data_IF_198928414833
#
_entry.id   IF_198928414833
#
_cell.length_a   1.000
_cell.length_b   1.000
_cell.length_c   1.000
_cell.angle_alpha   90.00
_cell.angle_beta   90.00
_cell.angle_gamma   90.00
#
_symmetry.space_group_name_H-M   'P 1'
#
loop_
_entity.id
_entity.type
_entity.pdbx_description
1 polymer ?
#
# COMPACT_ATOMS: atom_id res chain seq x y z
N UNK A 1 -78.68 1.17 -2.73
CA UNK A 1 -78.22 2.44 -2.42
C UNK A 1 -76.70 2.99 -1.87
N UNK A 2 -76.32 3.94 -2.97
CA UNK A 2 -75.43 4.98 -2.87
C UNK A 2 -74.53 4.40 -1.92
N UNK A 3 -73.16 4.45 -2.49
CA UNK A 3 -71.85 5.61 -2.44
C UNK A 3 -71.37 6.28 -1.75
N UNK A 4 -69.71 5.84 -1.85
CA UNK A 4 -69.05 7.13 -1.33
C UNK A 4 -67.45 6.28 -1.69
N UNK A 5 -67.37 6.57 -2.87
CA UNK A 5 -65.83 6.82 -3.24
C UNK A 5 -64.43 6.66 -2.43
N UNK A 6 -63.71 5.77 -2.73
CA UNK A 6 -62.31 5.96 -3.95
C UNK A 6 -60.91 6.38 -3.29
N UNK A 7 -60.10 6.32 -3.67
CA UNK A 7 -59.30 5.82 -5.05
C UNK A 7 -58.13 4.96 -4.16
N UNK A 8 -57.09 4.45 -4.93
CA UNK A 8 -56.79 3.95 -6.46
C UNK A 8 -55.42 3.54 -6.35
N UNK A 9 -55.31 2.34 -7.38
CA UNK A 9 -53.56 1.65 -7.96
C UNK A 9 -54.00 1.58 -9.32
N UNK A 10 -53.38 2.26 -9.99
CA UNK A 10 -53.56 2.34 -11.63
C UNK A 10 -52.23 1.26 -11.66
N UNK A 11 -52.23 0.57 -12.78
CA UNK A 11 -51.27 -0.15 -13.35
C UNK A 11 -50.41 0.19 -13.69
N UNK A 12 -49.18 0.79 -13.43
CA UNK A 12 -47.64 1.01 -14.35
C UNK A 12 -47.76 -0.18 -15.97
N UNK A 13 -47.54 0.42 -16.90
CA UNK A 13 -47.58 -0.14 -18.09
C UNK A 13 -45.98 0.08 -18.13
N UNK A 14 -45.19 -0.61 -18.49
CA UNK A 14 -43.56 -0.59 -19.05
C UNK A 14 -43.20 0.40 -20.24
N UNK A 15 -42.39 1.26 -20.21
CA UNK A 15 -41.90 2.09 -20.94
C UNK A 15 -40.20 1.93 -20.03
N UNK A 16 -39.50 1.43 -21.28
CA UNK A 16 -38.22 1.19 -21.34
C UNK A 16 -37.41 2.11 -21.58
N UNK A 17 -36.79 2.34 -20.45
CA UNK A 17 -35.48 3.48 -20.52
C UNK A 17 -34.34 2.47 -20.74
N UNK A 18 -33.68 2.60 -22.25
CA UNK A 18 -31.87 3.10 -22.55
C UNK A 18 -31.51 3.32 -21.77
N UNK A 19 -30.51 3.19 -19.93
CA UNK A 19 -30.06 3.89 -19.99
C UNK A 19 -28.00 4.27 -20.51
N UNK A 20 -28.38 5.35 -21.29
CA UNK A 20 -27.58 6.24 -21.96
C UNK A 20 -26.74 6.85 -21.13
N UNK A 21 -25.67 6.52 -21.25
CA UNK A 21 -24.67 7.16 -19.61
C UNK A 21 -24.79 8.59 -19.61
N UNK A 22 -24.90 9.31 -18.09
CA UNK A 22 -25.39 10.48 -17.77
C UNK A 22 -24.17 11.65 -18.31
N UNK A 23 -25.14 12.41 -18.72
CA UNK A 23 -24.21 13.77 -19.61
C UNK A 23 -23.06 14.64 -18.82
N UNK A 24 -23.47 14.42 -17.01
CA UNK A 24 -22.43 15.34 -16.26
C UNK A 24 -22.01 14.11 -15.48
N UNK A 25 -21.31 14.07 -14.86
CA UNK A 25 -20.48 13.33 -13.79
C UNK A 25 -20.53 13.99 -12.56
N UNK A 26 -19.84 13.02 -11.36
CA UNK A 26 -19.41 13.61 -10.42
C UNK A 26 -20.65 14.34 -9.64
N UNK A 27 -22.12 14.29 -9.88
CA UNK A 27 -23.30 14.90 -9.12
C UNK A 27 -23.11 15.93 -9.94
N UNK A 28 -22.72 16.61 -10.50
CA UNK A 28 -23.30 17.51 -12.11
C UNK A 28 -24.58 17.65 -12.07
N UNK A 29 -25.27 18.44 -12.53
CA UNK A 29 -26.76 18.75 -12.64
C UNK A 29 -26.65 18.78 -13.89
N UNK A 30 -27.58 18.68 -14.98
CA UNK A 30 -27.65 18.40 -16.28
C UNK A 30 -28.19 20.18 -16.73
N UNK A 31 -28.11 20.52 -17.13
CA UNK A 31 -29.46 21.93 -17.79
C UNK A 31 -29.64 21.70 -19.04
N UNK A 32 -30.54 21.26 -19.36
CA UNK A 32 -31.38 21.06 -21.04
C UNK A 32 -31.68 22.67 -21.70
N UNK A 33 -31.30 22.54 -22.95
CA UNK A 33 -31.57 23.24 -23.96
C UNK A 33 -33.29 23.96 -23.72
N UNK A 34 -33.26 25.47 -23.79
CA UNK A 34 -34.32 25.60 -23.67
C UNK A 34 -35.62 25.03 -24.95
N UNK A 35 -34.96 24.96 -26.15
CA UNK A 35 -35.21 24.86 -27.61
C UNK A 35 -35.32 23.34 -27.92
N UNK A 36 -34.08 22.08 -27.70
CA UNK A 36 -34.02 21.12 -28.20
C UNK A 36 -34.34 20.06 -26.89
N UNK A 37 -34.28 20.75 -25.57
CA UNK A 37 -34.59 19.63 -24.24
C UNK A 37 -33.27 18.74 -24.00
N UNK A 38 -32.04 18.79 -25.29
CA UNK A 38 -30.73 18.47 -25.08
C UNK A 38 -30.07 18.84 -23.95
N UNK A 39 -29.01 18.25 -23.16
CA UNK A 39 -28.21 18.62 -22.06
C UNK A 39 -27.52 19.93 -22.90
N UNK A 40 -26.89 20.70 -22.18
CA UNK A 40 -26.16 21.98 -23.12
C UNK A 40 -25.21 22.72 -22.30
N UNK A 41 -25.32 22.07 -21.09
CA UNK A 41 -24.18 21.80 -20.02
C UNK A 41 -24.21 21.64 -18.60
N UNK A 42 -23.28 21.46 -17.77
CA UNK A 42 -23.50 20.86 -16.66
C UNK A 42 -23.19 22.21 -15.44
N UNK A 43 -24.33 22.10 -14.54
CA UNK A 43 -23.67 23.02 -13.26
C UNK A 43 -23.12 21.96 -12.35
N UNK A 44 -22.19 22.43 -11.94
CA UNK A 44 -21.02 21.36 -11.00
C UNK A 44 -21.37 22.00 -9.40
N UNK A 45 -20.96 20.76 -8.74
CA UNK A 45 -21.09 21.21 -6.98
C UNK A 45 -19.72 22.37 -6.93
N UNK A 46 -20.00 22.39 -5.79
CA UNK A 46 -18.92 23.12 -5.26
C UNK A 46 -17.21 22.53 -5.21
N UNK A 47 -16.56 22.86 -5.59
CA UNK A 47 -15.27 22.13 -5.49
C UNK A 47 -15.26 21.50 -6.64
N UNK A 48 -16.36 21.73 -7.68
CA UNK A 48 -16.22 20.79 -9.19
C UNK A 48 -16.22 22.09 -10.51
N UNK A 49 -16.23 21.31 -11.67
CA UNK A 49 -15.21 22.72 -12.91
C UNK A 49 -15.12 21.97 -13.87
N UNK A 50 -15.31 22.38 -15.27
CA UNK A 50 -15.63 21.22 -16.52
C UNK A 50 -16.68 21.58 -16.92
N UNK A 51 -17.14 20.97 -18.42
CA UNK A 51 -17.70 21.02 -19.17
C UNK A 51 -19.55 20.17 -18.55
N UNK A 52 -18.30 19.01 -18.01
CA UNK A 52 -19.25 17.77 -17.41
C UNK A 52 -19.24 17.55 -16.02
N UNK A 53 -18.63 18.24 -14.76
CA UNK A 53 -18.12 18.72 -13.84
C UNK A 53 -16.60 17.14 -13.88
N UNK A 54 -16.10 17.21 -14.66
CA UNK A 54 -15.22 16.23 -14.16
C UNK A 54 -13.82 17.08 -13.93
N UNK A 55 -13.60 18.37 -13.54
CA UNK A 55 -12.61 19.01 -13.18
C UNK A 55 -12.71 19.21 -11.35
N UNK A 56 -11.84 19.07 -10.65
CA UNK A 56 -11.56 19.20 -9.39
C UNK A 56 -11.44 21.17 -9.21
N UNK A 57 -11.89 22.11 -8.56
CA UNK A 57 -11.49 23.52 -8.15
C UNK A 57 -10.46 23.88 -7.43
N UNK A 58 -9.75 23.03 -7.25
CA UNK A 58 -8.64 22.77 -6.23
C UNK A 58 -7.01 22.51 -6.45
N UNK A 59 -7.25 21.66 -7.20
CA UNK A 59 -5.97 20.93 -7.60
C UNK A 59 -4.69 21.86 -8.04
N UNK A 60 -3.89 22.69 -6.98
CA UNK A 60 -3.30 23.10 -6.88
C UNK A 60 -1.37 22.10 -6.44
N UNK A 61 -1.71 20.95 -6.16
CA UNK A 61 -0.73 19.78 -5.85
C UNK A 61 -1.15 18.83 -5.74
N UNK A 62 -0.28 17.15 -5.98
CA UNK A 62 -0.73 16.28 -6.28
C UNK A 62 -0.49 15.21 -4.67
N UNK A 63 -0.78 14.63 -4.78
CA UNK A 63 -0.77 13.48 -3.55
C UNK A 63 -0.09 12.23 -4.21
N UNK A 64 0.01 11.87 -3.03
CA UNK A 64 0.89 9.79 -3.00
C UNK A 64 2.17 10.46 -4.75
N UNK A 65 1.54 9.42 -5.51
CA UNK A 65 2.84 9.52 -6.77
C UNK A 65 1.80 10.66 -7.64
N UNK A 66 0.59 10.90 -7.83
CA UNK A 66 -0.09 12.07 -8.42
C UNK A 66 -0.68 11.20 -9.65
N UNK A 67 -0.93 9.73 -9.50
CA UNK A 67 -1.54 8.78 -10.86
C UNK A 67 -3.30 9.71 -11.01
N UNK A 68 -4.24 10.27 -9.87
CA UNK A 68 -5.17 10.80 -9.56
C UNK A 68 -4.95 12.69 -10.35
N UNK A 69 -3.97 12.61 -9.74
CA UNK A 69 -3.88 14.70 -10.35
C UNK A 69 -4.34 14.51 -11.97
N UNK A 70 -5.34 16.12 -11.38
CA UNK A 70 -5.87 16.52 -12.99
C UNK A 70 -5.78 17.74 -13.17
N UNK A 71 -5.01 18.42 -12.12
CA UNK A 71 -4.43 19.96 -11.91
C UNK A 71 -3.84 20.76 -13.37
N UNK A 72 -3.65 21.92 -13.82
CA UNK A 72 -3.32 22.57 -15.44
C UNK A 72 -2.01 22.28 -14.64
N UNK A 73 -1.15 22.38 -14.30
CA UNK A 73 0.53 22.31 -14.32
C UNK A 73 0.95 22.41 -15.40
N UNK A 74 1.87 23.13 -15.84
CA UNK A 74 2.23 22.74 -17.45
C UNK A 74 3.61 23.21 -17.29
N UNK A 75 4.21 23.05 -16.16
CA UNK A 75 6.24 23.34 -15.85
C UNK A 75 6.55 22.33 -15.53
N UNK A 76 7.92 21.68 -15.93
CA UNK A 76 8.91 20.98 -15.36
C UNK A 76 9.53 21.51 -14.06
N UNK A 77 10.10 20.30 -12.97
CA UNK A 77 11.13 20.87 -12.20
C UNK A 77 12.26 22.07 -12.69
N UNK A 78 12.64 22.12 -13.59
CA UNK A 78 13.69 22.74 -14.57
C UNK A 78 13.28 24.01 -15.03
N UNK A 79 11.97 24.82 -14.65
CA UNK A 79 10.94 25.47 -15.13
C UNK A 79 10.87 25.78 -16.50
N UNK A 80 11.02 24.58 -17.07
CA UNK A 80 10.95 24.08 -18.69
C UNK A 80 8.87 23.97 -19.06
N UNK A 81 8.75 24.60 -20.24
CA UNK A 81 7.50 24.35 -20.47
C UNK A 81 7.43 23.06 -21.25
N UNK A 82 6.17 22.32 -20.49
CA UNK A 82 5.48 21.01 -20.99
C UNK A 82 5.51 21.09 -22.46
N UNK A 83 5.37 20.11 -23.50
CA UNK A 83 4.92 19.90 -24.27
C UNK A 83 3.72 18.66 -24.45
N UNK A 84 2.90 18.68 -25.62
CA UNK A 84 1.64 18.72 -25.52
C UNK A 84 1.50 16.41 -25.78
N UNK A 85 0.82 16.32 -25.13
CA UNK A 85 0.94 14.91 -25.32
C UNK A 85 0.42 14.04 -26.48
N UNK A 86 1.70 13.35 -26.96
CA UNK A 86 1.39 12.34 -27.91
C UNK A 86 0.15 11.66 -28.23
N UNK A 87 -0.20 11.47 -29.82
CA UNK A 87 -1.91 10.56 -30.02
C UNK A 87 -1.54 9.27 -29.46
N UNK A 88 -0.89 8.83 -29.05
CA UNK A 88 -0.54 7.56 -28.18
C UNK A 88 -0.76 7.47 -26.86
N UNK A 89 -0.03 8.35 -26.42
CA UNK A 89 -0.25 8.43 -24.79
C UNK A 89 -1.84 9.30 -24.63
N UNK A 90 -2.30 10.15 -25.40
CA UNK A 90 -4.07 10.41 -25.04
C UNK A 90 -4.69 9.39 -25.60
N UNK A 91 -4.74 8.62 -26.39
CA UNK A 91 -5.82 7.34 -26.69
C UNK A 91 -5.53 6.08 -25.35
N UNK A 92 -4.88 6.08 -25.13
CA UNK A 92 -4.68 5.06 -24.16
C UNK A 92 -4.59 5.11 -22.34
N UNK A 93 -4.35 6.66 -22.49
CA UNK A 93 -4.21 7.05 -20.91
C UNK A 93 -4.91 8.08 -20.57
N UNK A 94 -5.26 9.12 -21.27
CA UNK A 94 -5.48 10.41 -21.48
C UNK A 94 -7.09 10.81 -21.98
N UNK A 95 -7.87 9.74 -22.36
CA UNK A 95 -8.86 9.50 -23.26
C UNK A 95 -9.86 10.03 -22.49
N UNK A 96 -10.16 10.49 -21.29
CA UNK A 96 -10.82 10.95 -19.88
C UNK A 96 -10.41 12.41 -19.42
N UNK A 97 -9.66 12.67 -20.12
CA UNK A 97 -8.84 13.98 -19.48
C UNK A 97 -8.96 15.17 -20.65
N UNK A 98 -9.17 16.17 -20.00
CA UNK A 98 -9.47 17.66 -20.45
C UNK A 98 -9.03 17.88 -21.66
N UNK A 99 -9.77 17.63 -22.63
CA UNK A 99 -10.14 18.00 -24.10
C UNK A 99 -9.24 16.36 -24.54
N UNK A 100 -9.79 15.37 -24.13
CA UNK A 100 -8.93 13.82 -24.65
C UNK A 100 -7.88 14.30 -24.52
N UNK A 101 -7.02 14.72 -23.69
CA UNK A 101 -5.35 14.83 -22.96
C UNK A 101 -5.06 15.77 -24.09
N UNK A 102 -5.70 16.37 -24.72
CA UNK A 102 -5.16 18.02 -25.81
C UNK A 102 -4.54 19.15 -24.89
N UNK A 103 -3.44 18.27 -24.45
CA UNK A 103 -3.53 19.79 -23.74
C UNK A 103 -1.72 18.82 -23.15
N UNK A 104 -1.09 19.89 -21.97
CA UNK A 104 0.53 19.84 -22.08
C UNK A 104 0.66 19.64 -20.68
N UNK A 105 -0.40 19.71 -19.60
CA UNK A 105 -0.65 19.37 -18.36
C UNK A 105 -0.24 17.95 -17.89
N UNK A 106 0.75 18.26 -16.88
CA UNK A 106 1.63 17.15 -16.02
C UNK A 106 0.46 15.82 -15.54
N UNK A 107 1.00 15.03 -16.25
CA UNK A 107 0.14 13.41 -15.76
C UNK A 107 0.69 12.39 -14.96
N UNK A 108 0.87 11.45 -14.46
CA UNK A 108 0.88 10.25 -13.94
C UNK A 108 0.66 8.90 -15.24
N UNK A 109 0.41 9.28 -15.85
CA UNK A 109 -0.15 8.10 -16.70
C UNK A 109 0.97 6.87 -16.76
N UNK A 110 1.98 6.85 -15.86
CA UNK A 110 2.82 5.16 -15.90
C UNK A 110 3.31 5.01 -14.27
N UNK A 111 2.49 5.34 -13.67
CA UNK A 111 3.07 5.12 -12.55
C UNK A 111 4.54 5.66 -11.99
N UNK A 112 4.67 6.77 -12.54
CA UNK A 112 6.34 7.03 -11.98
C UNK A 112 5.99 7.37 -10.54
N UNK A 113 7.61 7.86 -10.16
CA UNK A 113 7.36 8.60 -8.89
C UNK A 113 6.13 9.90 -8.60
N UNK A 114 6.17 10.63 -9.51
CA UNK A 114 5.05 11.96 -9.36
C UNK A 114 5.15 12.60 -10.97
N UNK A 115 3.69 13.21 -11.23
CA UNK A 115 3.57 13.94 -12.30
C UNK A 115 4.65 14.18 -13.20
N UNK A 116 4.89 14.05 -14.81
CA UNK A 116 5.88 14.70 -14.95
C UNK A 116 4.95 14.61 -16.47
N UNK A 117 5.62 15.51 -17.13
CA UNK A 117 5.81 15.83 -19.01
C UNK A 117 7.01 15.89 -19.70
N UNK A 118 6.66 15.99 -20.97
CA UNK A 118 7.68 15.97 -22.18
C UNK A 118 8.05 17.43 -22.06
N UNK A 119 9.47 17.84 -22.00
CA UNK A 119 9.88 18.96 -22.32
C UNK A 119 11.44 19.03 -23.45
N UNK A 120 11.69 19.65 -24.53
CA UNK A 120 12.39 20.09 -25.01
C UNK A 120 14.04 20.22 -24.58
N UNK A 121 14.74 19.41 -24.66
CA UNK A 121 16.22 19.62 -24.24
C UNK A 121 17.08 19.42 -25.13
N UNK A 122 17.83 20.48 -26.07
CA UNK A 122 18.81 20.24 -27.08
C UNK A 122 18.14 19.42 -28.34
N UNK A 123 17.10 20.12 -28.30
CA UNK A 123 16.46 19.00 -29.74
C UNK A 123 15.64 17.89 -29.67
N UNK A 124 16.06 17.25 -28.46
CA UNK A 124 15.26 15.99 -28.33
C UNK A 124 14.29 16.16 -26.81
N UNK A 125 12.77 15.43 -27.23
CA UNK A 125 12.39 15.28 -26.24
C UNK A 125 12.71 14.24 -25.30
N UNK A 126 12.89 15.00 -23.58
CA UNK A 126 13.20 14.30 -22.52
C UNK A 126 12.11 14.10 -21.74
N UNK A 127 11.88 13.32 -20.56
CA UNK A 127 10.83 13.26 -19.69
C UNK A 127 11.16 14.22 -18.33
N UNK A 128 11.11 15.20 -18.10
CA UNK A 128 11.27 15.41 -16.62
C UNK A 128 10.02 15.83 -15.95
N UNK A 129 10.06 15.77 -14.66
CA UNK A 129 9.00 15.78 -13.39
C UNK A 129 8.65 17.31 -13.49
N UNK A 130 7.53 17.82 -12.69
CA UNK A 130 6.68 18.66 -12.95
C UNK A 130 6.93 19.36 -11.23
N UNK A 131 6.74 20.84 -11.75
CA UNK A 131 6.78 21.16 -10.32
C UNK A 131 5.72 21.95 -10.07
N UNK A 132 5.25 20.40 -9.32
CA UNK A 132 3.69 20.39 -8.32
C UNK A 132 3.90 20.48 -6.85
N UNK A 133 3.78 21.58 -6.38
CA UNK A 133 3.83 20.61 -4.55
C UNK A 133 3.24 19.57 -4.14
N UNK A 134 3.84 18.86 -3.89
CA UNK A 134 3.07 17.61 -3.35
C UNK A 134 1.99 17.71 -2.24
N UNK A 135 1.32 17.86 -1.72
CA UNK A 135 0.01 18.11 -0.61
C UNK A 135 1.14 17.45 0.70
N UNK A 136 2.08 18.50 1.69
CA UNK A 136 2.31 18.46 2.75
C UNK A 136 1.32 19.08 3.56
N UNK A 137 0.57 18.28 4.27
CA UNK A 137 -0.18 18.40 5.44
C UNK A 137 0.64 18.97 6.63
N UNK A 138 1.17 20.20 6.51
CA UNK A 138 1.71 20.83 7.83
C UNK A 138 0.43 21.12 8.64
N UNK A 139 0.40 19.79 9.44
CA UNK A 139 -1.00 20.31 10.77
C UNK A 139 0.18 20.44 11.48
N UNK A 140 -0.07 21.34 11.89
CA UNK A 140 1.09 22.14 13.57
C UNK A 140 1.04 20.86 14.58
N UNK A 141 1.99 20.93 14.38
CA UNK A 141 2.72 19.62 15.76
C UNK A 141 2.06 20.27 17.09
N UNK A 142 1.35 19.81 18.57
CA UNK A 142 2.10 19.22 19.34
C UNK A 142 3.17 18.30 19.40
N UNK A 143 3.91 18.02 20.74
CA UNK A 143 5.57 17.78 20.71
C UNK A 143 4.83 16.39 21.13
N UNK A 144 6.05 15.42 20.53
CA UNK A 144 5.94 13.62 20.12
C UNK A 144 5.00 13.13 21.45
N UNK A 145 4.28 12.37 21.21
CA UNK A 145 4.01 10.77 21.57
C UNK A 145 4.21 9.96 20.88
N UNK A 146 5.51 9.29 20.43
CA UNK A 146 5.21 8.34 19.58
C UNK A 146 4.32 6.88 19.39
N UNK A 147 3.36 7.42 18.23
CA UNK A 147 1.92 6.08 18.64
C UNK A 147 2.27 5.90 17.08
N UNK A 148 3.01 4.49 17.29
CA UNK A 148 2.77 3.41 16.69
C UNK A 148 1.58 2.95 16.06
N UNK A 149 1.49 2.21 14.92
CA UNK A 149 0.25 1.58 14.03
C UNK A 149 -0.41 2.56 13.50
N UNK A 150 0.21 4.31 13.80
CA UNK A 150 -0.72 4.68 12.70
C UNK A 150 -0.43 5.54 11.42
N UNK A 151 -1.16 5.51 10.82
CA UNK A 151 -0.89 6.06 9.40
C UNK A 151 -2.01 7.22 9.14
N UNK A 152 -1.82 8.16 8.07
CA UNK A 152 -2.42 9.72 7.65
C UNK A 152 -3.71 9.22 6.46
N UNK A 153 -4.54 8.23 7.39
CA UNK A 153 -5.60 7.69 6.22
C UNK A 153 -6.49 9.15 5.77
N UNK A 154 -6.41 9.45 4.65
CA UNK A 154 -7.40 10.06 3.67
C UNK A 154 -8.42 8.67 3.19
N UNK A 155 -9.79 8.90 3.54
CA UNK A 155 -10.92 7.80 3.28
C UNK A 155 -10.65 7.81 1.58
N UNK A 156 -9.82 7.20 1.04
CA UNK A 156 -10.00 6.43 -0.57
C UNK A 156 -11.01 5.60 -0.32
N UNK A 157 -12.14 5.65 -1.30
CA UNK A 157 -13.44 5.09 -1.87
C UNK A 157 -12.25 3.26 -1.99
N UNK A 158 -12.87 2.34 -1.61
CA UNK A 158 -12.16 0.83 -1.68
C UNK A 158 -12.10 0.69 -3.48
N UNK A 159 -10.78 0.04 -4.21
CA UNK A 159 -10.79 -0.15 -5.02
C UNK A 159 -10.49 -1.54 -4.75
N UNK A 160 -10.54 -2.57 -5.67
CA UNK A 160 -10.68 -4.26 -5.26
C UNK A 160 -9.74 -4.40 -6.27
N UNK A 161 -8.71 -5.68 -5.53
CA UNK A 161 -7.62 -6.17 -6.18
C UNK A 161 -6.40 -5.69 -6.28
N UNK A 162 -5.58 -6.10 -5.70
CA UNK A 162 -4.01 -6.10 -5.65
C UNK A 162 -3.42 -4.96 -6.17
N UNK A 163 -4.04 -3.51 -4.90
CA UNK A 163 -3.84 -2.08 -5.55
C UNK A 163 -2.23 -1.93 -5.59
N UNK A 164 -1.65 -1.36 -6.37
CA UNK A 164 -0.45 -0.07 -6.87
C UNK A 164 -0.65 0.79 -5.40
N UNK A 165 -0.24 0.57 -4.33
CA UNK A 165 -0.29 1.10 -2.81
C UNK A 165 0.71 1.93 -2.27
N UNK A 166 0.58 3.36 -1.93
CA UNK A 166 2.11 4.00 -1.65
C UNK A 166 2.42 3.34 -0.37
N UNK A 167 3.56 4.09 -0.25
CA UNK A 167 3.73 4.14 1.45
C UNK A 167 3.73 4.60 2.44
N UNK A 168 2.74 5.80 2.40
CA UNK A 168 2.51 6.70 2.94
C UNK A 168 1.18 5.38 3.95
N UNK A 169 0.37 4.69 3.02
CA UNK A 169 -0.57 3.96 3.46
C UNK A 169 0.38 2.50 4.10
N UNK A 170 1.33 2.02 4.55
CA UNK A 170 1.95 1.38 4.94
C UNK A 170 3.60 2.12 5.64
N UNK A 171 2.97 2.63 6.20
CA UNK A 171 4.69 3.90 6.71
C UNK A 171 5.93 2.88 7.23
N UNK A 172 5.36 1.88 7.43
CA UNK A 172 5.77 0.68 8.41
C UNK A 172 6.93 -0.32 7.53
N UNK A 173 6.61 -0.19 6.08
CA UNK A 173 7.13 -0.96 5.26
C UNK A 173 8.80 -1.06 5.49
N UNK A 174 9.16 -2.11 5.29
CA UNK A 174 11.26 -1.90 5.08
C UNK A 174 11.09 -2.91 3.91
N UNK A 175 11.89 -2.17 2.94
CA UNK A 175 12.77 -2.97 1.62
C UNK A 175 13.83 -3.40 1.96
N UNK A 176 14.55 -4.96 2.28
CA UNK A 176 15.29 -5.60 2.47
C UNK A 176 16.62 -5.86 1.24
N UNK A 177 17.53 -5.26 1.12
CA UNK A 177 18.39 -5.77 -0.46
C UNK A 177 19.98 -5.81 0.40
N UNK A 178 20.54 -6.94 -0.62
CA UNK A 178 21.67 -7.24 -0.69
C UNK A 178 22.33 -7.21 -1.55
N UNK A 179 23.75 -6.41 -1.40
CA UNK A 179 25.01 -6.17 -2.09
C UNK A 179 25.52 -7.31 -3.00
N UNK A 180 25.15 -7.47 -4.16
CA UNK A 180 25.89 -8.66 -4.77
C UNK A 180 27.50 -8.76 -5.01
N UNK A 181 27.85 -9.55 -5.29
CA UNK A 181 29.61 -9.34 -5.80
C UNK A 181 29.39 -8.40 -6.66
N UNK A 182 28.82 -8.10 -8.01
CA UNK A 182 29.03 -7.31 -8.69
C UNK A 182 28.81 -5.89 -8.09
N UNK A 183 28.58 -5.74 -6.51
CA UNK A 183 28.05 -4.21 -6.54
C UNK A 183 26.55 -4.14 -7.07
N UNK A 184 25.96 -4.48 -7.09
CA UNK A 184 24.62 -4.71 -7.35
C UNK A 184 23.50 -4.50 -5.94
N UNK A 185 22.70 -3.65 -5.78
CA UNK A 185 21.60 -3.85 -4.75
C UNK A 185 20.63 -4.74 -5.45
N UNK A 186 20.30 -6.29 -4.57
CA UNK A 186 18.83 -7.12 -5.23
C UNK A 186 18.17 -6.85 -4.03
N UNK A 187 16.79 -6.62 -4.52
CA UNK A 187 15.90 -6.91 -3.46
C UNK A 187 15.69 -8.39 -2.84
N UNK A 188 16.07 -8.70 -0.95
CA UNK A 188 15.79 -9.85 -0.99
C UNK A 188 14.40 -9.98 -0.37
N UNK A 189 14.49 -9.34 0.40
CA UNK A 189 12.49 -9.30 1.35
C UNK A 189 12.14 -8.14 1.64
N UNK A 190 11.04 -7.95 1.92
CA UNK A 190 10.07 -6.94 3.23
C UNK A 190 10.43 -7.14 4.55
N UNK A 191 10.45 -6.43 5.72
CA UNK A 191 9.98 -5.80 7.17
C UNK A 191 9.31 -4.96 7.21
N UNK A 192 9.33 -5.02 8.49
CA UNK A 192 8.51 -3.75 9.26
C UNK A 192 9.09 -2.81 9.97
N UNK A 193 9.10 -1.68 10.05
CA UNK A 193 9.74 -1.09 11.22
C UNK A 193 8.98 -1.17 12.32
N UNK A 194 9.30 -1.30 13.83
CA UNK A 194 8.95 -1.24 14.94
C UNK A 194 9.24 -0.48 16.06
N UNK A 195 10.15 0.20 15.98
CA UNK A 195 10.92 1.34 16.22
C UNK A 195 11.94 1.90 15.29
N UNK A 196 12.59 3.26 15.91
CA UNK A 196 13.32 3.72 14.74
C UNK A 196 14.40 2.95 14.39
N UNK A 197 15.23 1.77 15.00
CA UNK A 197 16.38 1.48 15.13
C UNK A 197 16.21 -0.06 14.61
N UNK A 198 15.24 -0.46 15.06
CA UNK A 198 14.59 -1.97 14.92
C UNK A 198 13.69 -2.01 13.70
N UNK A 199 14.06 -3.40 13.03
CA UNK A 199 12.96 -3.96 11.84
C UNK A 199 13.04 -5.24 11.95
N UNK A 200 11.30 -6.08 12.16
CA UNK A 200 11.67 -7.37 11.65
C UNK A 200 10.80 -7.45 10.64
N UNK A 201 11.68 -9.07 10.29
CA UNK A 201 11.64 -9.79 9.25
C UNK A 201 11.56 -11.42 9.48
N UNK A 202 11.38 -12.14 8.06
CA UNK A 202 11.54 -13.17 8.25
C UNK A 202 12.74 -13.70 8.42
N UNK A 203 13.01 -15.01 9.30
CA UNK A 203 14.47 -15.92 9.35
C UNK A 203 14.92 -16.20 7.81
N UNK A 204 14.12 -17.22 7.54
CA UNK A 204 14.49 -17.87 6.19
C UNK A 204 15.21 -16.66 5.11
N UNK A 205 15.09 -15.27 5.04
CA UNK A 205 15.26 -14.41 4.32
C UNK A 205 16.98 -14.14 4.24
N UNK A 206 17.75 -14.77 5.36
CA UNK A 206 19.24 -15.04 5.39
C UNK A 206 19.79 -16.51 5.62
N UNK A 207 19.43 -17.11 4.30
CA UNK A 207 19.58 -18.45 4.41
C UNK A 207 20.87 -19.11 5.40
N UNK A 208 21.93 -17.96 5.19
CA UNK A 208 23.48 -18.29 6.13
C UNK A 208 23.36 -18.40 7.61
N UNK A 209 22.08 -17.68 7.85
CA UNK A 209 21.64 -17.87 9.46
C UNK A 209 22.86 -16.49 10.57
N UNK A 210 23.16 -16.87 11.39
CA UNK A 210 24.36 -16.23 11.75
C UNK A 210 25.48 -15.80 11.35
N UNK A 211 25.95 -16.43 10.40
CA UNK A 211 26.91 -16.02 9.45
C UNK A 211 26.90 -15.10 8.44
N UNK A 212 25.60 -15.00 8.22
CA UNK A 212 25.30 -13.67 6.76
C UNK A 212 26.01 -12.65 7.23
N UNK A 213 26.55 -11.91 6.15
CA UNK A 213 27.45 -10.57 6.23
C UNK A 213 26.84 -9.69 5.88
N UNK A 214 26.08 -9.24 7.45
CA UNK A 214 25.48 -7.74 7.69
C UNK A 214 25.75 -6.68 6.54
N UNK A 215 27.22 -6.32 6.77
CA UNK A 215 27.89 -5.56 5.88
C UNK A 215 27.46 -5.01 4.43
N UNK A 216 26.95 -6.29 4.02
CA UNK A 216 26.35 -6.32 2.44
C UNK A 216 24.68 -6.09 2.47
N UNK A 217 24.15 -5.84 3.71
CA UNK A 217 22.99 -5.68 3.93
C UNK A 217 22.40 -4.06 3.96
N UNK A 218 21.19 -3.32 3.80
CA UNK A 218 20.71 -2.30 3.73
C UNK A 218 19.17 -2.55 3.19
N UNK A 219 19.19 -1.28 4.30
CA UNK A 219 17.01 -1.39 4.69
C UNK A 219 17.33 0.15 4.21
N UNK A 220 15.86 0.06 3.12
CA UNK A 220 14.96 1.34 2.50
C UNK A 220 13.60 1.07 3.23
N UNK A 221 13.54 2.62 4.03
CA UNK A 221 12.08 2.87 4.44
C UNK A 221 11.79 3.95 3.65
N UNK A 222 10.53 3.94 3.08
CA UNK A 222 9.74 5.38 2.74
C UNK A 222 9.44 4.67 0.93
N UNK A 223 9.95 3.40 0.65
CA UNK A 223 10.05 3.16 -1.01
C UNK A 223 8.98 2.90 -1.62
N UNK A 224 8.72 3.78 -2.60
CA UNK A 224 7.42 3.22 -3.60
C UNK A 224 8.10 2.36 -4.46
N UNK A 225 9.11 2.14 -5.32
CA UNK A 225 9.59 1.56 -5.82
C UNK A 225 10.65 0.88 -6.08
N UNK A 226 10.95 -0.19 -6.47
CA UNK A 226 12.19 -0.99 -6.13
C UNK A 226 13.91 -0.02 -7.15
N UNK A 227 12.93 -0.48 -8.19
CA UNK A 227 13.77 0.59 -9.56
C UNK A 227 14.55 1.76 -9.25
N UNK A 228 13.32 2.72 -8.92
CA UNK A 228 13.39 4.13 -8.53
C UNK A 228 14.06 4.35 -6.68
N UNK A 229 14.35 5.84 -6.82
CA UNK A 229 15.08 6.14 -5.54
C UNK A 229 14.60 7.73 -5.47
N UNK A 230 13.93 7.86 -4.11
CA UNK A 230 13.29 9.15 -3.96
C UNK A 230 14.03 9.54 -2.36
N UNK A 231 15.11 10.40 -2.35
CA UNK A 231 15.88 10.79 -1.46
C UNK A 231 14.85 11.98 -0.06
N UNK A 232 14.12 12.31 -1.00
CA UNK A 232 13.26 13.32 -0.38
C UNK A 232 12.22 12.81 0.61
N UNK A 233 11.68 11.58 0.43
CA UNK A 233 11.00 10.56 1.33
C UNK A 233 11.79 9.38 1.92
N UNK A 234 12.61 8.68 1.22
CA UNK A 234 13.81 7.68 1.60
C UNK A 234 14.44 7.72 2.23
N UNK A 235 14.50 6.48 3.74
CA UNK A 235 15.84 6.55 4.45
C UNK A 235 16.37 5.36 4.42
N UNK A 236 17.61 5.39 4.02
CA UNK A 236 18.33 3.97 4.18
C UNK A 236 19.65 3.96 5.47
N UNK A 237 19.40 3.01 5.53
CA UNK A 237 20.24 1.94 6.65
C UNK A 237 21.25 1.54 6.05
N UNK A 238 22.46 1.29 6.94
CA UNK A 238 23.31 -0.42 7.21
C UNK A 238 22.33 -1.22 8.36
N UNK A 239 22.52 -2.60 7.83
CA UNK A 239 22.53 -3.59 8.88
C UNK A 239 23.69 -3.55 10.04
N UNK A 240 23.40 -3.10 10.96
CA UNK A 240 24.54 -3.27 12.46
C UNK A 240 24.50 -4.60 12.60
N UNK A 241 23.20 -5.39 12.99
CA UNK A 241 23.31 -6.73 13.83
C UNK A 241 22.26 -7.41 12.85
N UNK A 242 22.05 -8.88 12.52
CA UNK A 242 20.85 -9.38 12.80
C UNK A 242 21.27 -10.36 13.76
N UNK A 243 19.80 -10.67 14.22
CA UNK A 243 19.31 -11.86 15.56
C UNK A 243 18.40 -12.76 14.40
N UNK A 244 18.59 -13.69 13.88
CA UNK A 244 17.66 -15.08 13.90
C UNK A 244 17.31 -15.62 15.45
N UNK A 245 16.23 -15.93 15.51
CA UNK A 245 15.48 -16.90 16.52
C UNK A 245 16.26 -18.54 16.66
N UNK A 246 16.50 -18.70 17.63
CA UNK A 246 17.75 -19.27 17.97
C UNK A 246 17.01 -20.19 17.45
N UNK A 247 16.14 -20.85 17.44
CA UNK A 247 14.97 -22.06 17.33
C UNK A 247 14.62 -22.45 15.66
N UNK A 248 14.92 -21.44 15.30
CA UNK A 248 14.95 -21.13 13.85
C UNK A 248 15.58 -22.22 13.16
N UNK A 249 15.07 -23.39 12.23
CA UNK A 249 16.24 -24.22 11.96
C UNK A 249 16.24 -24.42 10.16
N UNK A 250 17.17 -23.91 9.32
CA UNK A 250 17.02 -23.67 7.54
C UNK A 250 17.57 -25.02 7.15
N UNK A 251 17.48 -25.82 7.87
CA UNK A 251 17.84 -27.55 7.37
C UNK A 251 16.15 -27.88 7.18
N UNK A 252 15.56 -27.85 8.12
CA UNK A 252 14.16 -27.79 8.47
C UNK A 252 12.86 -26.95 7.78
N UNK A 253 12.32 -27.43 6.57
CA UNK A 253 11.10 -27.17 5.67
C UNK A 253 9.62 -26.60 6.19
N UNK A 254 10.20 -27.06 7.90
CA UNK A 254 8.80 -26.35 8.69
C UNK A 254 8.31 -25.33 8.82
N UNK A 255 9.15 -24.54 8.51
CA UNK A 255 9.28 -22.62 8.84
C UNK A 255 9.13 -22.31 10.23
N UNK A 256 9.76 -23.28 11.09
CA UNK A 256 8.92 -23.15 12.69
C UNK A 256 9.89 -22.01 13.08
N UNK A 257 9.42 -20.90 14.26
CA UNK A 257 10.13 -19.53 14.63
C UNK A 257 11.07 -19.03 13.55
N UNK A 258 10.36 -18.45 12.01
CA UNK A 258 10.41 -17.80 11.07
C UNK A 258 10.06 -16.44 11.52
N UNK A 259 11.54 -16.12 12.27
CA UNK A 259 11.13 -14.45 12.30
C UNK A 259 13.03 -13.90 12.87
N UNK A 260 13.03 -12.92 12.37
CA UNK A 260 14.42 -11.94 12.83
C UNK A 260 14.33 -10.86 12.90
N UNK A 261 15.25 -10.41 13.80
CA UNK A 261 15.39 -8.62 13.88
C UNK A 261 16.90 -7.82 13.16
N UNK A 262 16.68 -7.26 12.55
CA UNK A 262 17.78 -6.33 11.91
C UNK A 262 17.72 -4.70 13.13
N UNK A 263 19.09 -4.51 13.35
CA UNK A 263 19.19 -3.48 14.29
C UNK A 263 19.94 -2.89 13.01
N UNK A 264 19.87 -1.43 12.96
CA UNK A 264 19.45 -0.38 12.19
C UNK A 264 21.00 0.44 12.37
N UNK A 265 22.35 0.75 11.53
CA UNK A 265 23.16 1.17 11.85
C UNK A 265 22.69 3.05 11.89
N UNK A 266 22.72 3.75 13.48
CA UNK A 266 22.32 5.02 13.26
C UNK A 266 23.90 5.81 12.40
N UNK A 267 23.07 7.59 11.83
CA UNK A 267 23.78 8.12 10.90
C UNK A 267 24.15 9.07 11.63
N UNK A 268 24.83 9.54 12.14
CA UNK A 268 25.23 10.79 13.12
C UNK A 268 24.66 10.84 14.56
N UNK A 269 24.44 9.48 14.82
CA UNK A 269 23.57 9.33 16.13
C UNK A 269 22.33 8.80 16.29
N UNK A 270 21.72 9.01 15.25
CA UNK A 270 20.04 8.72 14.82
C UNK A 270 19.62 7.50 14.15
N UNK A 271 18.50 6.99 14.22
CA UNK A 271 18.24 5.55 13.27
C UNK A 271 17.05 6.38 12.55
N UNK A 272 15.59 5.97 12.34
CA UNK A 272 14.78 6.08 11.54
C UNK A 272 14.60 7.62 11.89
N UNK A 273 13.70 8.96 10.77
CA UNK A 273 13.03 9.78 11.23
C UNK A 273 11.86 9.39 11.18
N UNK A 274 10.65 9.63 11.91
CA UNK A 274 9.42 9.80 11.59
C UNK A 274 9.16 10.77 10.63
N UNK A 275 8.52 10.22 9.50
CA UNK A 275 7.80 11.30 8.40
C UNK A 275 6.13 10.38 7.98
N UNK A 276 5.46 11.31 7.06
CA UNK A 276 4.14 10.14 7.01
C UNK A 276 4.24 9.00 5.86
N UNK A 277 5.82 8.88 5.04
CA UNK A 277 6.33 7.37 4.82
C UNK A 277 7.24 6.66 5.68
N UNK A 278 7.64 7.12 7.00
CA UNK A 278 8.21 6.33 7.36
C UNK A 278 7.91 6.47 9.25
N UNK A 279 6.94 5.39 9.54
CA UNK A 279 6.61 5.26 10.70
C UNK A 279 6.40 4.17 11.52
N UNK A 280 6.23 4.11 12.58
CA UNK A 280 6.53 2.41 12.91
C UNK A 280 5.10 1.92 12.94
N UNK A 281 4.90 0.33 13.11
CA UNK A 281 3.85 -0.34 13.52
C UNK A 281 3.63 -0.95 15.23
N UNK A 282 2.56 -0.96 15.64
CA UNK A 282 2.52 -1.40 16.60
C UNK A 282 2.93 -2.77 16.65
N UNK A 283 3.55 -3.37 17.88
CA UNK A 283 3.59 -5.21 18.27
C UNK A 283 2.21 -5.01 19.02
N UNK A 284 1.58 -6.31 18.58
CA UNK A 284 0.53 -6.79 19.30
C UNK A 284 0.73 -6.87 20.48
N UNK A 285 -0.35 -7.18 21.71
CA UNK A 285 -0.29 -7.25 22.87
C UNK A 285 0.07 -8.67 23.45
N UNK A 286 0.54 -9.36 24.13
CA UNK A 286 0.58 -10.56 24.35
C UNK A 286 -0.30 -11.22 24.43
N UNK A 287 -0.86 -12.35 24.10
CA UNK A 287 -1.77 -13.15 24.12
C UNK A 287 -3.02 -12.63 23.56
N UNK A 288 -3.01 -11.90 22.72
CA UNK A 288 -4.34 -11.32 22.11
C UNK A 288 -4.48 -12.23 20.83
N UNK A 289 -5.48 -12.92 20.59
CA UNK A 289 -5.95 -13.48 19.59
C UNK A 289 -6.63 -12.59 18.82
N UNK A 290 -6.96 -12.61 17.67
CA UNK A 290 -8.09 -11.89 16.59
C UNK A 290 -8.70 -12.98 16.29
N UNK A 291 -10.45 -13.00 16.33
CA UNK A 291 -11.02 -14.15 15.85
C UNK A 291 -10.66 -14.24 14.51
N UNK A 292 -11.50 -15.72 14.05
CA UNK A 292 -10.78 -15.84 12.53
C UNK A 292 -12.02 -15.00 12.13
N UNK A 293 -11.63 -14.83 10.58
CA UNK A 293 -12.83 -13.97 10.04
C UNK A 293 -11.89 -12.40 9.77
N UNK A 294 -11.44 -12.22 10.52
CA UNK A 294 -11.00 -10.90 10.62
C UNK A 294 -10.19 -10.45 10.02
N UNK A 295 -10.51 -9.20 9.57
CA UNK A 295 -9.90 -8.40 7.98
C UNK A 295 -8.58 -8.12 8.47
N UNK A 296 -7.45 -8.21 7.53
CA UNK A 296 -6.27 -7.70 7.90
C UNK A 296 -5.43 -7.35 6.64
N UNK A 297 -4.41 -6.57 6.56
CA UNK A 297 -3.60 -5.79 5.22
C UNK A 297 -2.46 -6.54 5.52
N UNK A 298 -2.25 -6.98 3.95
CA UNK A 298 -0.45 -7.28 3.54
C UNK A 298 0.06 -6.22 2.90
N UNK A 299 1.12 -6.36 2.67
CA UNK A 299 1.94 -5.12 2.09
C UNK A 299 3.29 -5.72 1.21
N UNK A 300 3.62 -5.31 0.22
CA UNK A 300 4.48 -6.31 -0.24
C UNK A 300 5.65 -5.64 -1.78
N UNK A 301 6.59 -6.02 -1.99
CA UNK A 301 7.10 -6.00 -3.34
C UNK A 301 7.11 -7.38 -3.89
N UNK A 302 6.35 -8.39 -3.44
CA UNK A 302 6.43 -9.60 -4.18
C UNK A 302 6.32 -9.64 -5.53
N UNK A 303 6.09 -11.13 -5.84
CA UNK A 303 5.59 -11.76 -7.63
C UNK A 303 4.22 -11.39 -7.67
N UNK A 304 3.51 -10.79 -8.45
CA UNK A 304 2.15 -10.67 -8.62
C UNK A 304 1.10 -11.78 -9.21
N UNK A 305 2.17 -12.86 -9.48
CA UNK A 305 1.74 -14.51 -9.68
C UNK A 305 2.88 -15.59 -9.16
N UNK A 306 2.26 -16.14 -9.09
CA UNK A 306 3.06 -17.48 -8.95
C UNK A 306 4.10 -17.91 -10.30
N UNK A 307 5.28 -17.88 -10.18
CA UNK A 307 6.18 -18.39 -11.84
C UNK A 307 6.82 -16.97 -12.44
N UNK A 308 6.20 -16.09 -11.84
CA UNK A 308 6.98 -15.09 -12.80
C UNK A 308 7.98 -14.70 -12.42
N UNK A 309 9.11 -14.24 -13.10
CA UNK A 309 10.62 -14.14 -12.89
C UNK A 309 10.99 -12.80 -12.01
N UNK A 310 10.11 -11.99 -12.05
CA UNK A 310 10.76 -10.65 -11.36
C UNK A 310 9.10 -10.29 -10.52
N UNK A 311 9.99 -9.48 -9.92
CA UNK A 311 8.84 -9.02 -8.19
C UNK A 311 8.18 -7.85 -8.75
N UNK A 312 7.04 -7.49 -8.23
CA UNK A 312 6.45 -6.21 -8.29
C UNK A 312 7.32 -5.14 -8.01
N UNK A 313 7.51 -4.34 -9.21
CA UNK A 313 8.59 -2.87 -8.97
C UNK A 313 8.18 -2.04 -8.15
N UNK A 314 6.31 -1.78 -7.75
CA UNK A 314 5.87 -1.07 -6.94
C UNK A 314 5.39 -2.17 -5.53
N UNK A 315 5.30 -0.74 -5.01
CA UNK A 315 4.73 -1.44 -3.42
C UNK A 315 3.22 -2.28 -3.84
N UNK A 316 2.20 -2.94 -3.40
CA UNK A 316 1.12 -3.96 -3.60
C UNK A 316 0.87 -3.74 -2.34
N UNK A 317 -0.63 -4.19 -2.06
CA UNK A 317 -1.30 -3.98 -1.16
C UNK A 317 -2.46 -5.17 -1.03
N UNK A 318 -2.79 -5.96 -0.14
CA UNK A 318 -3.89 -6.61 -0.19
C UNK A 318 -5.00 -6.63 0.88
N UNK A 319 -6.11 -6.97 1.14
CA UNK A 319 -6.73 -7.38 2.02
C UNK A 319 -7.06 -8.76 2.46
N UNK A 320 -6.59 -9.14 3.22
CA UNK A 320 -6.98 -10.81 3.76
C UNK A 320 -7.73 -11.40 5.13
N UNK A 321 -8.17 -12.20 5.13
CA UNK A 321 -9.06 -12.48 6.40
C UNK A 321 -7.84 -13.63 7.17
N UNK A 322 -8.12 -13.62 8.59
CA UNK A 322 -7.70 -14.67 9.17
C UNK A 322 -8.51 -15.90 9.17
N UNK A 323 -8.29 -17.14 8.99
CA UNK A 323 -8.37 -18.42 9.16
C UNK A 323 -8.34 -18.63 10.21
N UNK A 324 -9.28 -20.19 10.46
CA UNK A 324 -9.30 -20.44 11.66
C UNK A 324 -8.23 -21.76 12.06
N UNK A 325 -7.24 -22.15 12.70
CA UNK A 325 -5.89 -22.69 13.08
C UNK A 325 -6.69 -24.40 12.46
N UNK A 326 -8.05 -24.71 13.12
CA UNK A 326 -8.29 -26.14 12.96
C UNK A 326 -8.68 -26.22 11.32
N UNK A 327 -9.24 -24.90 10.39
CA UNK A 327 -9.48 -25.41 8.98
C UNK A 327 -8.11 -25.10 8.31
N UNK A 328 -7.18 -24.95 9.38
CA UNK A 328 -5.66 -24.84 8.08
C UNK A 328 -4.77 -25.72 8.37
N UNK A 329 -5.18 -26.16 9.51
CA UNK A 329 -4.59 -27.80 9.77
C UNK A 329 -5.47 -29.08 9.52
N UNK A 330 -6.49 -28.64 8.79
CA UNK A 330 -7.06 -29.97 8.02
C UNK A 330 -6.06 -30.26 7.10
N UNK A 331 -5.69 -31.42 6.69
CA UNK A 331 -5.06 -32.11 5.19
C UNK A 331 -5.31 -31.82 4.16
N UNK A 332 -6.32 -31.25 3.48
CA UNK A 332 -6.40 -30.47 2.62
C UNK A 332 -5.73 -29.29 2.04
N UNK A 333 -5.53 -28.48 3.50
CA UNK A 333 -4.80 -27.48 3.72
C UNK A 333 -3.21 -27.98 3.76
N UNK A 334 -3.00 -28.20 5.12
CA UNK A 334 -1.15 -28.06 5.53
C UNK A 334 -1.19 -29.11 6.62
N UNK A 335 -1.99 -29.77 6.93
CA UNK A 335 -2.18 -31.01 8.23
C UNK A 335 -1.61 -29.77 8.87
N UNK A 336 -0.25 -31.17 9.51
CA UNK A 336 0.86 -31.32 10.80
C UNK A 336 1.52 -30.40 10.04
N UNK A 337 1.91 -29.17 9.07
CA UNK A 337 3.08 -28.50 8.99
C UNK A 337 2.87 -26.86 9.34
N UNK A 338 1.52 -27.03 9.88
CA UNK A 338 1.23 -25.53 10.27
C UNK A 338 1.07 -25.58 11.88
N UNK A 339 2.11 -24.95 12.70
CA UNK A 339 1.96 -25.23 14.46
C UNK A 339 1.74 -24.15 14.96
N UNK A 340 1.68 -24.01 16.38
CA UNK A 340 1.49 -22.97 17.09
C UNK A 340 1.74 -21.25 17.20
N UNK A 341 3.29 -21.75 16.22
CA UNK A 341 3.24 -20.91 15.81
C UNK A 341 3.56 -20.00 14.97
N UNK A 342 2.60 -20.13 13.97
CA UNK A 342 1.54 -20.10 12.60
C UNK A 342 0.44 -19.65 12.83
N UNK A 343 -0.47 -18.88 11.52
CA UNK A 343 -1.20 -18.88 11.20
C UNK A 343 -1.43 -18.50 9.60
N UNK A 344 -3.19 -18.63 9.21
CA UNK A 344 -3.50 -18.57 8.05
C UNK A 344 -4.23 -17.47 7.91
N UNK A 345 -4.12 -16.80 6.69
CA UNK A 345 -4.60 -15.84 6.34
C UNK A 345 -4.86 -15.81 4.52
N UNK A 346 -6.06 -15.79 4.13
CA UNK A 346 -6.23 -15.50 2.79
C UNK A 346 -7.21 -14.69 2.53
N UNK A 347 -7.41 -14.34 0.90
CA UNK A 347 -8.77 -13.55 0.39
C UNK A 347 -10.11 -14.75 0.25
N UNK A 348 -11.26 -14.43 0.54
CA UNK A 348 -12.01 -14.82 0.92
C UNK A 348 -12.23 -15.69 -0.51
N UNK A 349 -12.06 -14.59 -1.54
CA UNK A 349 -12.20 -15.04 -3.32
C UNK A 349 -11.10 -15.58 -3.49
N UNK A 350 -10.09 -16.15 -2.98
CA UNK A 350 -9.09 -16.92 -3.24
C UNK A 350 -8.01 -16.23 -4.75
N UNK A 351 -8.41 -14.46 -4.89
CA UNK A 351 -7.64 -13.98 -5.72
C UNK A 351 -6.66 -13.21 -5.74
N UNK A 352 -6.17 -13.18 -4.47
CA UNK A 352 -4.86 -12.71 -4.00
C UNK A 352 -3.98 -13.12 -3.22
N UNK A 353 -3.18 -13.31 -2.81
CA UNK A 353 -2.19 -13.85 -1.37
C UNK A 353 -1.10 -13.15 -1.46
N UNK A 354 -0.30 -13.56 -0.32
CA UNK A 354 1.09 -12.98 -0.21
C UNK A 354 1.96 -14.06 -1.07
N UNK A 355 2.87 -13.42 -1.69
CA UNK A 355 3.31 -14.25 -3.26
C UNK A 355 5.10 -14.16 -2.68
N UNK A 356 5.76 -14.85 -3.60
CA UNK A 356 7.64 -15.43 -3.39
C UNK A 356 7.75 -13.62 -3.53
N UNK A 357 8.85 -12.98 -2.78
CA UNK A 357 9.08 -11.44 -2.44
C UNK A 357 8.53 -10.62 -1.51
N UNK A 358 7.24 -11.80 -0.82
CA UNK A 358 6.50 -10.66 -0.29
C UNK A 358 7.06 -10.80 1.36
N UNK A 359 7.72 -12.13 1.22
CA UNK A 359 8.79 -12.71 2.34
C UNK A 359 8.93 -11.63 3.69
N UNK A 360 8.98 -11.75 4.53
CA UNK A 360 9.36 -11.29 5.95
C UNK A 360 8.46 -9.55 5.81
N UNK A 361 7.52 -8.85 5.16
CA UNK A 361 6.74 -8.42 4.99
C UNK A 361 5.45 -8.09 5.94
N UNK A 362 4.70 -7.31 5.96
CA UNK A 362 3.77 -6.86 7.24
C UNK A 362 2.90 -7.82 6.74
N UNK A 363 1.93 -8.09 7.93
CA UNK A 363 -0.17 -8.45 8.16
C UNK A 363 0.27 -8.05 9.00
N UNK A 364 -0.70 -6.35 9.20
CA UNK A 364 -1.34 -5.72 9.84
C UNK A 364 -3.03 -5.58 9.80
N UNK A 365 -3.49 -5.51 11.57
CA UNK A 365 -4.77 -5.66 11.37
C UNK A 365 -4.96 -4.47 12.54
N UNK A 366 -6.03 -3.95 12.36
CA UNK A 366 -6.58 -2.52 13.01
C UNK A 366 -7.41 -3.11 14.22
N UNK A 367 -7.02 -2.29 15.21
CA UNK A 367 -7.66 -2.55 16.33
C UNK A 367 -7.99 -1.68 17.26
N UNK A 368 -9.00 -1.03 17.41
CA UNK A 368 -9.06 0.64 17.82
C UNK A 368 -8.57 1.53 17.53
N UNK A 369 -8.81 1.37 15.80
CA UNK A 369 -7.65 2.28 14.87
C UNK A 369 -6.33 2.83 15.50
N UNK A 370 -5.95 1.39 15.58
CA UNK A 370 -4.31 1.60 15.34
C UNK A 370 -4.07 0.26 14.85
N UNK A 371 -2.89 -0.08 14.18
CA UNK A 371 -2.65 -1.26 13.29
C UNK A 371 -1.51 -1.91 13.86
N UNK A 372 -2.05 -3.09 14.56
CA UNK A 372 -0.77 -3.67 14.91
C UNK A 372 -0.54 -5.13 14.19
N UNK A 373 1.03 -5.28 14.33
CA UNK A 373 1.66 -6.39 13.49
C UNK A 373 1.79 -7.74 14.22
N UNK A 374 0.37 -8.34 13.72
CA UNK A 374 -0.12 -9.56 13.62
C UNK A 374 0.39 -10.74 13.37
N UNK A 375 1.09 -10.85 11.86
CA UNK A 375 1.86 -11.21 10.89
C UNK A 375 3.22 -11.54 10.43
N UNK A 376 4.16 -12.12 10.03
CA UNK A 376 4.97 -11.65 9.43
C UNK A 376 5.22 -12.95 8.14
N UNK A 377 5.14 -12.19 7.11
CA UNK A 377 4.59 -13.25 5.58
C UNK A 377 5.95 -14.10 5.69
N UNK A 378 5.68 -15.45 5.50
CA UNK A 378 6.77 -16.69 6.38
C UNK A 378 6.39 -17.68 4.69
N UNK A 379 5.70 -18.35 4.32
CA UNK A 379 5.77 -19.08 3.17
C UNK A 379 4.18 -19.56 3.11
N UNK A 380 4.16 -19.87 1.89
CA UNK A 380 2.89 -20.39 1.37
C UNK A 380 3.10 -21.80 0.03
N UNK A 381 2.07 -22.21 -0.10
CA UNK A 381 1.93 -23.65 -1.44
C UNK A 381 1.56 -22.46 -2.70
N UNK A 382 2.42 -22.01 -3.63
CA UNK A 382 1.67 -21.11 -4.62
C UNK A 382 1.48 -19.48 -4.41
N UNK A 383 0.47 -18.65 -5.16
CA UNK A 383 0.37 -17.90 -4.54
C UNK A 383 -1.45 -17.65 -5.17
N UNK A 384 -2.31 -17.63 -4.16
CA UNK A 384 -3.59 -17.20 -3.86
C UNK A 384 -4.36 -18.54 -4.91
N UNK A 385 -3.56 -19.95 -4.14
CA UNK A 385 -4.11 -21.22 -4.34
C UNK A 385 -5.40 -20.92 -3.82
N UNK A 386 -6.58 -22.14 -4.63
CA UNK A 386 -7.63 -22.34 -3.57
C UNK A 386 -6.95 -23.07 -2.37
N UNK A 387 -8.05 -22.96 -1.05
CA UNK A 387 -7.38 -23.90 -0.02
C UNK A 387 -5.98 -24.03 0.27
N UNK A 388 -5.16 -23.32 -0.27
CA UNK A 388 -3.59 -23.02 -0.15
C UNK A 388 -3.27 -21.42 0.54
N UNK A 389 -3.71 -20.96 1.85
CA UNK A 389 -3.72 -19.61 2.29
C UNK A 389 -2.33 -19.42 2.66
N UNK A 390 -1.94 -18.39 2.33
CA UNK A 390 -0.69 -17.46 2.94
C UNK A 390 -0.66 -17.71 4.57
N UNK A 391 0.64 -18.34 5.36
CA UNK A 391 0.92 -18.57 6.19
C UNK A 391 2.06 -18.06 6.82
N UNK A 392 1.91 -17.31 8.45
CA UNK A 392 2.31 -16.35 8.62
C UNK A 392 2.96 -16.75 9.81
N UNK A 393 3.98 -16.00 10.14
CA UNK A 393 4.68 -15.96 11.62
C UNK A 393 4.19 -15.37 12.55
N UNK A 394 3.24 -16.18 13.29
CA UNK A 394 2.26 -15.05 14.86
C UNK A 394 3.25 -14.45 16.26
N UNK A 395 3.22 -13.18 15.40
CA UNK A 395 4.33 -12.31 16.05
C UNK A 395 4.02 -12.01 17.97
N UNK A 396 2.66 -12.41 18.40
CA UNK A 396 2.06 -12.38 19.33
C UNK A 396 2.79 -13.42 20.48
N UNK A 397 3.53 -14.48 19.90
CA UNK A 397 4.47 -16.04 20.62
C UNK A 397 6.05 -15.25 21.03
N UNK A 398 6.40 -14.40 19.81
CA UNK A 398 7.63 -13.73 19.86
C UNK A 398 7.89 -12.50 20.95
N UNK A 399 6.87 -11.95 21.36
CA UNK A 399 6.62 -10.44 21.93
C UNK A 399 7.94 -10.81 22.97
N UNK A 400 8.05 -11.31 23.81
CA UNK A 400 9.05 -11.91 24.85
C UNK A 400 10.67 -11.59 24.35
N UNK A 401 10.87 -12.79 22.86
CA UNK A 401 11.85 -12.92 22.57
C UNK A 401 12.67 -11.30 22.09
N UNK A 402 11.29 -11.04 21.09
CA UNK A 402 11.62 -9.65 20.64
C UNK A 402 12.24 -8.02 21.64
N UNK A 403 11.55 -8.62 22.96
CA UNK A 403 11.85 -7.12 23.99
C UNK A 403 12.97 -7.54 24.25
N UNK A 404 13.92 -8.99 24.66
CA UNK A 404 14.82 -9.71 25.19
C UNK A 404 15.73 -8.75 24.09
N UNK A 405 15.92 -9.17 22.90
CA UNK A 405 16.71 -8.63 21.76
C UNK A 405 16.81 -7.03 21.55
N UNK A 406 15.90 -6.50 21.50
CA UNK A 406 15.64 -5.29 21.40
C UNK A 406 15.56 -4.15 22.67
N UNK A 407 15.43 -4.76 23.77
CA UNK A 407 15.28 -3.82 24.99
C UNK A 407 13.84 -3.02 24.58
N UNK A 408 13.01 -3.02 24.15
CA UNK A 408 12.02 -2.63 23.66
C UNK A 408 10.55 -3.15 24.64
N UNK A 409 9.67 -2.43 25.08
CA UNK A 409 9.11 -3.01 25.92
C UNK A 409 7.53 -3.39 25.41
N UNK A 410 6.90 -4.94 25.98
CA UNK A 410 6.33 -5.48 25.13
C UNK A 410 5.02 -5.08 24.65
N UNK A 411 4.88 -3.41 25.22
CA UNK A 411 3.77 -2.73 24.78
C UNK A 411 4.79 -1.07 23.79
N UNK A 412 4.53 -1.15 23.16
CA UNK A 412 5.50 0.10 22.48
C UNK A 412 4.67 0.93 23.48
N UNK A 413 5.03 2.16 23.66
CA UNK A 413 4.39 2.94 24.81
C UNK A 413 3.96 4.25 24.11
N UNK A 414 2.59 3.81 23.34
CA UNK A 414 1.53 4.66 23.16
C UNK A 414 0.63 4.34 23.83
N UNK A 415 0.33 5.11 24.55
CA UNK A 415 -1.07 5.32 25.44
C UNK A 415 -2.46 4.24 25.10
N UNK A 416 -2.36 3.13 26.03
CA UNK A 416 -3.39 2.28 26.71
C UNK A 416 -4.29 1.95 25.63
N UNK A 417 -4.56 1.16 25.39
CA UNK A 417 -6.02 0.16 25.17
C UNK A 417 -7.05 0.20 26.60
N UNK A 418 -7.97 0.87 25.75
CA UNK A 418 -9.09 1.66 26.96
C UNK A 418 -9.54 -0.48 27.50
N UNK A 419 -9.33 -0.52 28.94
CA UNK A 419 -9.89 -1.43 29.43
C UNK A 419 -11.19 -1.14 29.30
N UNK A 420 -12.20 -2.09 28.64
CA UNK A 420 -14.37 -2.03 29.44
C UNK A 420 -13.48 -2.60 31.29
#
# INVERSE_FOLDING_TARGET
MINTRSPGVFLILNVSFHLAGTFCLNGGLSVPSLITGAPLFCKCPDGLSGRRCEIEKGDSCYEGIGVLYRGTVSKSVSGKTCEIWDLHARRRYLSSDLHSGRHNYCRNIQYRLRPWCNVRKNHQLVREYCDIPQFLNLASFPAADLTCGQRTIRKQTKIVGGTVSTVESHPWIAAIFWRSKSKQNVFRCGGSLISACWVITAAHCFPEGSQTRHQRLSVTLGKNALNESDSTVEQTFRVEQIFIHEQFNHSEQNYNNDIALLKLKAMYGKCAEETNSVKTVCLPPPLKSLPPGTTCEIAGYGKEKFGLWYNSQFLRKAQVNLLADDVCRQKDYYGEMVNNNMFCAARPDWSQDACEGDSGGPLVCEVDNTLFLFGIVSWGDGCAKENKPGVYTRVTNYNKWIEEKTSLPTITTGTMFPQK
#
